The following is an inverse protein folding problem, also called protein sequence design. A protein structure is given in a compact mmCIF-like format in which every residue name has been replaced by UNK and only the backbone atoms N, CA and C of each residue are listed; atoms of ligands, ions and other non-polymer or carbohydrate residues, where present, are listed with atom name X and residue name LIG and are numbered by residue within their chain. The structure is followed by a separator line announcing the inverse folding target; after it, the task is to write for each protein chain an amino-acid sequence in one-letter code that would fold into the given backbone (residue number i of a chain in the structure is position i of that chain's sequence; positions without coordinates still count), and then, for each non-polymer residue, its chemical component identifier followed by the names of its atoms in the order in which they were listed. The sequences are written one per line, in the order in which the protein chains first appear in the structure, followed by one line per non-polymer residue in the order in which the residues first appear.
data_IF_295138359835
#
_entry.id   IF_295138359835
#
_cell.length_a   1.000
_cell.length_b   1.000
_cell.length_c   1.000
_cell.angle_alpha   90.00
_cell.angle_beta   90.00
_cell.angle_gamma   90.00
#
_symmetry.space_group_name_H-M   'P 1'
#
loop_
_entity.id
_entity.type
_entity.pdbx_description
1 polymer ?
#
# COMPACT_ATOMS: atom_id res chain seq x y z
N UNK A 1 -18.43 1.23 14.59
CA UNK A 1 -17.92 2.45 14.31
C UNK A 1 -18.90 3.54 14.21
N UNK A 2 -19.00 4.91 14.37
CA UNK A 2 -19.90 5.78 13.74
C UNK A 2 -19.65 6.22 12.50
N UNK A 3 -20.66 6.65 11.44
CA UNK A 3 -20.41 6.69 9.86
C UNK A 3 -19.77 8.55 10.11
N UNK A 4 -19.86 9.51 11.09
CA UNK A 4 -19.00 10.37 11.20
C UNK A 4 -17.44 10.26 11.27
N UNK A 5 -16.97 8.96 12.00
CA UNK A 5 -15.55 8.54 12.52
C UNK A 5 -15.01 8.14 10.95
N UNK A 6 -15.94 7.58 9.75
CA UNK A 6 -15.43 7.18 8.87
C UNK A 6 -14.78 7.96 7.91
N UNK A 7 -15.91 9.29 7.88
CA UNK A 7 -15.57 10.25 7.30
C UNK A 7 -14.33 10.66 7.75
N UNK A 8 -14.28 11.56 8.64
CA UNK A 8 -13.24 11.65 9.05
C UNK A 8 -11.70 10.96 9.02
N UNK A 9 -11.93 10.19 9.26
CA UNK A 9 -10.82 8.89 9.06
C UNK A 9 -10.51 9.05 7.33
N UNK A 10 -11.51 9.01 6.56
CA UNK A 10 -11.51 9.58 5.16
C UNK A 10 -10.44 10.70 4.88
N UNK A 11 -10.46 11.89 5.66
CA UNK A 11 -10.36 13.20 5.21
C UNK A 11 -8.92 13.15 5.81
N UNK A 12 -8.90 13.11 6.99
CA UNK A 12 -7.65 12.42 7.47
C UNK A 12 -6.32 11.67 6.38
N UNK A 13 -6.60 10.88 6.48
CA UNK A 13 -5.60 9.73 5.40
C UNK A 13 -5.74 10.44 3.90
N UNK A 14 -6.55 11.20 3.46
CA UNK A 14 -6.72 11.73 2.27
C UNK A 14 -5.23 13.30 2.21
N UNK A 15 -5.62 14.10 3.13
CA UNK A 15 -4.96 15.36 3.38
C UNK A 15 -3.38 14.49 3.91
N UNK A 16 -3.65 13.68 4.76
CA UNK A 16 -2.00 13.29 5.38
C UNK A 16 -1.27 12.46 3.94
N UNK A 17 -1.95 11.68 3.10
CA UNK A 17 -1.41 10.85 2.16
C UNK A 17 -1.34 11.45 0.67
N UNK A 18 -2.16 12.29 0.20
CA UNK A 18 -2.29 12.77 -0.46
C UNK A 18 -2.79 11.94 -1.92
N UNK A 19 -3.86 10.85 -0.94
CA UNK A 19 -4.79 9.60 -1.84
C UNK A 19 -6.35 10.76 -1.72
N UNK A 20 -6.83 9.20 -3.36
CA UNK A 20 -7.42 10.18 -3.25
C UNK A 20 -8.91 9.42 -2.35
N UNK A 21 -10.06 10.34 -2.29
CA UNK A 21 -10.95 9.71 -1.00
C UNK A 21 -11.50 8.56 -1.47
N UNK A 22 -12.24 8.26 -3.00
CA UNK A 22 -12.45 7.01 -3.11
C UNK A 22 -11.83 5.57 -3.07
N UNK A 23 -10.36 5.98 -3.23
CA UNK A 23 -9.03 4.48 -3.05
C UNK A 23 -9.42 4.55 -1.50
N UNK A 24 -9.51 5.48 -0.13
CA UNK A 24 -9.53 5.14 0.65
C UNK A 24 -10.82 4.68 1.50
N UNK A 25 -12.01 4.56 0.49
CA UNK A 25 -13.25 4.40 1.22
C UNK A 25 -12.98 2.56 0.24
N UNK A 26 -12.55 2.64 -0.56
CA UNK A 26 -12.36 1.34 -1.25
C UNK A 26 -11.71 0.27 0.07
N UNK A 27 -10.47 1.09 -0.10
CA UNK A 27 -9.95 0.39 1.46
C UNK A 27 -10.31 -0.24 2.53
N UNK A 28 -11.76 0.43 3.07
CA UNK A 28 -12.30 0.62 4.13
C UNK A 28 -13.28 -0.67 4.06
N UNK A 29 -13.94 -0.01 2.75
CA UNK A 29 -15.00 -1.37 2.06
C UNK A 29 -14.15 -3.03 2.27
N UNK A 30 -12.89 -3.46 1.63
CA UNK A 30 -12.06 -4.52 1.53
C UNK A 30 -11.69 -4.89 3.21
N UNK A 31 -11.38 -4.24 3.57
CA UNK A 31 -11.08 -3.95 4.96
C UNK A 31 -12.01 -4.90 5.95
N UNK A 32 -13.52 -4.37 5.87
CA UNK A 32 -14.62 -4.76 6.49
C UNK A 32 -14.95 -6.37 5.80
N UNK A 33 -14.86 -6.19 4.69
CA UNK A 33 -14.98 -7.87 3.84
C UNK A 33 -14.31 -8.61 4.38
N UNK A 34 -12.67 -8.41 4.50
CA UNK A 34 -12.09 -9.58 5.30
C UNK A 34 -12.15 -9.51 6.34
N UNK A 35 -12.14 -8.70 7.41
CA UNK A 35 -13.04 -8.98 8.59
C UNK A 35 -13.94 -9.92 8.80
N UNK A 36 -15.30 -9.47 8.12
CA UNK A 36 -16.54 -10.39 8.05
C UNK A 36 -15.94 -11.93 7.69
N UNK A 37 -15.49 -11.88 6.72
CA UNK A 37 -15.10 -13.15 6.28
C UNK A 37 -14.14 -14.49 7.35
N UNK A 38 -13.51 -13.54 8.22
CA UNK A 38 -12.61 -14.44 8.94
C UNK A 38 -13.46 -14.77 10.26
N UNK A 39 -15.16 -13.98 10.14
CA UNK A 39 -15.81 -14.88 11.33
C UNK A 39 -16.92 -15.53 11.07
N UNK A 40 -17.10 -15.67 9.39
CA UNK A 40 -18.43 -15.94 8.83
C UNK A 40 -17.71 -17.35 7.83
N UNK A 41 -16.65 -17.57 8.01
CA UNK A 41 -16.00 -18.15 6.87
C UNK A 41 -15.77 -17.53 5.59
N UNK A 42 -14.37 -18.20 4.93
CA UNK A 42 -13.79 -17.57 3.76
C UNK A 42 -14.72 -17.59 2.91
N UNK A 43 -15.83 -18.86 2.98
CA UNK A 43 -16.62 -18.65 1.54
C UNK A 43 -17.83 -17.95 1.08
N UNK A 44 -18.26 -17.38 2.34
CA UNK A 44 -19.18 -16.32 2.38
C UNK A 44 -19.38 -15.11 1.47
N UNK A 45 -20.01 -14.77 0.81
CA UNK A 45 -19.95 -14.01 -0.08
C UNK A 45 -20.39 -12.69 0.79
N UNK A 46 -19.62 -12.08 1.13
CA UNK A 46 -19.76 -10.74 1.75
C UNK A 46 -19.58 -9.45 0.84
N UNK A 47 -20.19 -8.34 0.88
CA UNK A 47 -20.61 -7.39 0.00
C UNK A 47 -20.55 -5.81 0.66
N UNK A 48 -19.79 -4.97 1.07
CA UNK A 48 -19.85 -3.96 1.68
C UNK A 48 -19.74 -2.89 0.86
N UNK A 49 -21.20 -1.89 1.42
CA UNK A 49 -20.58 -0.57 0.49
C UNK A 49 -21.05 0.38 1.73
N UNK A 50 -20.09 1.83 1.84
CA UNK A 50 -19.87 2.84 2.37
C UNK A 50 -20.99 3.73 1.46
N UNK A 51 -21.80 4.77 2.21
CA UNK A 51 -22.38 5.95 1.33
C UNK A 51 -20.77 6.89 1.54
N UNK A 52 -20.55 7.59 0.48
CA UNK A 52 -19.93 8.70 0.13
C UNK A 52 -20.25 9.89 0.80
N UNK A 53 -21.55 10.12 0.67
CA UNK A 53 -22.00 12.00 1.43
C UNK A 53 -21.96 11.54 2.75
N UNK A 54 -22.54 10.51 3.87
CA UNK A 54 -22.63 9.96 4.82
C UNK A 54 -21.95 9.27 5.97
N UNK A 55 -21.69 8.68 4.98
CA UNK A 55 -20.44 7.65 5.46
C UNK A 55 -21.35 6.13 6.25
N UNK A 56 -22.67 6.29 5.78
CA UNK A 56 -23.62 5.07 6.05
C UNK A 56 -22.40 3.69 5.40
N UNK A 57 -22.34 2.58 6.50
CA UNK A 57 -22.05 1.11 6.02
C UNK A 57 -23.51 0.23 5.87
N UNK A 58 -23.03 0.20 4.81
CA UNK A 58 -24.54 -1.55 4.06
C UNK A 58 -23.67 -2.48 3.55
N UNK A 59 -24.68 -3.53 4.34
CA UNK A 59 -23.81 -4.96 3.60
C UNK A 59 -24.91 -5.93 3.55
N UNK A 60 -24.20 -6.90 2.69
CA UNK A 60 -25.02 -8.18 2.74
C UNK A 60 -24.20 -9.71 2.85
N UNK A 61 -24.14 -10.45 3.32
CA UNK A 61 -24.11 -11.88 3.43
C UNK A 61 -24.91 -12.73 2.53
N UNK A 62 -24.45 -13.59 1.34
CA UNK A 62 -25.02 -14.56 0.67
C UNK A 62 -26.67 -13.83 0.50
N UNK A 63 -26.52 -12.62 0.13
CA UNK A 63 -27.65 -12.03 -0.40
C UNK A 63 -28.70 -11.15 0.77
N UNK A 64 -28.35 -11.87 1.47
CA UNK A 64 -28.71 -10.94 3.21
C UNK A 64 -28.82 -9.75 3.49
N UNK A 65 -29.05 -8.94 4.04
CA UNK A 65 -29.24 -7.49 4.43
C UNK A 65 -28.20 -7.86 5.71
N UNK A 66 -26.91 -7.43 6.11
CA UNK A 66 -26.58 -7.46 7.57
C UNK A 66 -26.87 -6.23 8.42
N UNK A 67 -26.84 -6.28 9.75
CA UNK A 67 -27.73 -5.36 10.56
C UNK A 67 -26.18 -4.66 10.94
N UNK A 68 -26.55 -3.19 10.36
CA UNK A 68 -25.33 -1.95 10.16
C UNK A 68 -25.03 -1.68 11.69
N UNK A 69 -25.64 -2.01 12.95
CA UNK A 69 -25.23 -2.63 14.18
C UNK A 69 -24.50 -3.57 14.66
N UNK A 70 -24.54 -4.62 14.11
CA UNK A 70 -23.62 -5.16 13.83
C UNK A 70 -22.45 -5.22 13.24
N UNK A 71 -22.16 -4.28 12.11
CA UNK A 71 -21.26 -4.09 11.27
C UNK A 71 -20.35 -2.66 12.18
N UNK A 72 -21.06 -2.43 12.67
CA UNK A 72 -20.48 -1.03 13.92
C UNK A 72 -20.18 -1.48 15.35
N UNK A 73 -20.29 -2.46 15.66
CA UNK A 73 -20.07 -2.93 16.92
C UNK A 73 -18.98 -3.89 16.75
N UNK A 74 -18.33 -4.49 16.03
CA UNK A 74 -17.79 -5.74 16.10
C UNK A 74 -16.27 -5.30 15.68
N UNK A 75 -16.45 -4.32 14.84
CA UNK A 75 -14.57 -3.48 14.42
C UNK A 75 -14.51 -2.48 15.14
N UNK A 76 -13.10 -3.42 15.85
CA UNK A 76 -12.78 -2.30 16.56
C UNK A 76 -11.81 -1.06 15.81
N UNK A 77 -11.92 -0.02 16.53
CA UNK A 77 -11.25 1.05 15.69
C UNK A 77 -9.75 1.01 15.01
N UNK A 78 -9.22 0.10 16.13
CA UNK A 78 -7.75 -0.11 15.80
C UNK A 78 -7.43 -1.39 14.43
N UNK A 79 -7.98 -2.59 14.80
CA UNK A 79 -8.43 -3.21 13.17
C UNK A 79 -8.67 -2.59 11.87
N UNK A 80 -9.45 -1.67 12.17
CA UNK A 80 -10.03 -1.17 10.84
C UNK A 80 -8.76 -0.26 10.25
N UNK A 81 -7.90 0.54 11.27
CA UNK A 81 -7.28 1.43 11.41
C UNK A 81 -6.23 0.88 10.66
N UNK A 82 -5.50 -0.04 10.94
CA UNK A 82 -4.28 -0.90 10.81
C UNK A 82 -4.63 -1.55 8.98
N UNK A 83 -5.90 -2.38 9.39
CA UNK A 83 -5.86 -2.79 7.70
C UNK A 83 -6.21 -1.71 6.15
N UNK A 84 -6.84 -0.43 6.94
CA UNK A 84 -6.67 0.54 6.06
C UNK A 84 -5.48 1.39 5.51
N UNK A 85 -4.42 1.01 6.49
CA UNK A 85 -2.79 1.53 6.30
C UNK A 85 -2.25 0.38 5.38
N UNK A 86 -2.49 -1.07 5.91
CA UNK A 86 -2.01 -1.74 5.10
C UNK A 86 -2.25 -2.04 3.72
N UNK A 87 -3.84 -1.56 3.47
CA UNK A 87 -4.23 -1.33 1.84
C UNK A 87 -3.83 -0.45 1.10
N UNK A 88 -3.23 0.53 1.68
CA UNK A 88 -3.19 1.90 1.13
C UNK A 88 -1.54 1.52 0.54
N UNK A 89 -0.93 0.75 1.78
CA UNK A 89 0.50 0.48 1.28
C UNK A 89 0.75 -0.76 0.22
N UNK A 90 -0.22 -1.32 0.28
CA UNK A 90 -0.44 -2.18 -0.79
C UNK A 90 -0.59 -1.54 -1.83
N UNK A 91 -1.53 -0.34 -2.39
CA UNK A 91 -1.55 0.57 -3.39
C UNK A 91 -0.13 1.28 -4.14
N UNK A 92 0.11 2.19 -2.83
CA UNK A 92 1.25 2.57 -3.15
C UNK A 92 2.39 1.94 -3.78
N UNK A 93 2.79 -0.08 -2.87
CA UNK A 93 3.53 -0.69 -3.83
C UNK A 93 3.33 -0.61 -5.07
N UNK A 94 2.27 -1.13 -5.45
CA UNK A 94 1.65 -1.23 -6.53
C UNK A 94 2.14 -0.13 -7.90
N UNK A 95 1.21 0.60 -7.40
CA UNK A 95 1.81 2.22 -7.46
C UNK A 95 3.20 2.58 -8.32
N UNK A 96 3.94 2.26 -7.53
CA UNK A 96 5.81 2.15 -7.62
C UNK A 96 6.09 0.98 -8.59
N UNK A 97 5.80 -0.34 -8.22
CA UNK A 97 6.10 -1.17 -9.01
C UNK A 97 5.41 -0.82 -10.45
N UNK A 98 4.75 -0.46 -10.83
CA UNK A 98 3.85 -0.46 -11.99
C UNK A 98 4.92 1.35 -12.61
N UNK A 99 4.73 1.76 -12.02
CA UNK A 99 6.08 3.24 -12.20
C UNK A 99 7.21 2.83 -13.02
N UNK A 100 8.13 1.61 -11.95
CA UNK A 100 9.19 1.48 -12.15
C UNK A 100 9.70 0.14 -13.23
N UNK A 101 8.72 -1.10 -13.45
CA UNK A 101 8.48 -1.65 -14.72
C UNK A 101 8.08 -1.36 -15.71
N UNK A 102 7.83 0.00 -16.04
CA UNK A 102 8.00 1.01 -17.64
C UNK A 102 9.28 1.16 -17.56
N UNK A 103 10.47 1.30 -16.82
CA UNK A 103 11.35 2.18 -16.78
C UNK A 103 12.58 0.58 -16.86
N UNK A 104 12.24 -0.57 -16.74
CA UNK A 104 13.01 -1.86 -17.25
C UNK A 104 13.91 -1.31 -18.21
N UNK A 105 14.91 -1.69 -18.14
CA UNK A 105 15.72 -1.09 -19.45
C UNK A 105 16.63 -0.07 -19.46
N UNK A 106 15.59 1.23 -18.94
CA UNK A 106 16.42 2.66 -18.69
C UNK A 106 17.33 2.70 -17.96
N UNK A 107 17.94 3.52 -18.48
CA UNK A 107 19.06 4.56 -17.09
C UNK A 107 18.51 5.33 -16.68
N UNK A 108 18.09 5.67 -15.37
CA UNK A 108 18.44 6.53 -14.00
C UNK A 108 19.97 7.19 -13.63
N UNK A 109 19.41 7.59 -12.58
CA UNK A 109 20.12 8.76 -11.91
C UNK A 109 19.73 8.27 -10.14
N UNK A 110 20.62 8.06 -9.62
CA UNK A 110 20.50 7.88 -8.10
C UNK A 110 21.50 8.13 -7.66
N UNK A 111 21.03 8.15 -6.12
CA UNK A 111 22.90 8.87 -4.93
C UNK A 111 22.49 7.68 -3.97
N UNK A 112 23.28 7.31 -3.94
CA UNK A 112 23.80 6.18 -2.73
C UNK A 112 23.79 6.26 -1.83
N UNK A 113 23.11 5.72 -0.60
CA UNK A 113 22.59 6.71 0.37
C UNK A 113 23.20 5.45 1.59
N UNK A 114 23.48 4.22 1.42
CA UNK A 114 23.69 3.12 2.56
C UNK A 114 24.60 2.14 1.83
N UNK A 115 25.61 1.33 2.68
CA UNK A 115 26.04 -0.23 2.25
C UNK A 115 25.25 -0.90 3.25
N UNK A 116 24.70 -2.11 2.69
CA UNK A 116 24.44 -3.29 3.63
C UNK A 116 25.11 -4.49 2.90
N UNK A 117 26.25 -4.67 3.90
CA UNK A 117 27.53 -5.24 3.31
C UNK A 117 27.90 -5.51 2.14
N UNK A 118 27.88 -5.91 1.20
CA UNK A 118 28.70 -5.81 -0.64
C UNK A 118 27.52 -4.81 -1.25
N UNK A 119 26.20 -4.77 -1.04
CA UNK A 119 25.15 -4.17 -1.56
C UNK A 119 24.81 -3.11 -0.88
N UNK A 120 24.87 -2.25 -2.20
CA UNK A 120 24.72 -0.82 -2.54
C UNK A 120 23.08 -0.11 -2.42
N UNK A 121 22.70 0.51 -1.02
CA UNK A 121 20.98 0.87 -1.32
C UNK A 121 21.11 2.77 -2.35
N UNK A 122 20.23 2.52 -3.08
CA UNK A 122 20.71 4.01 -4.08
C UNK A 122 19.50 4.49 -3.95
N UNK A 123 19.12 5.66 -4.03
CA UNK A 123 17.65 6.51 -3.78
C UNK A 123 17.15 6.68 -5.42
N UNK A 124 16.58 6.65 -5.89
CA UNK A 124 15.90 7.34 -7.17
C UNK A 124 14.18 7.97 -6.51
N UNK A 125 14.49 9.12 -6.28
CA UNK A 125 13.75 10.15 -6.28
C UNK A 125 13.04 9.80 -4.30
N UNK A 126 12.11 9.46 -4.32
CA UNK A 126 11.29 8.75 -3.57
C UNK A 126 11.34 7.68 -2.46
N UNK A 127 11.70 6.58 -4.01
CA UNK A 127 11.99 5.26 -3.74
C UNK A 127 13.18 4.69 -3.60
N UNK A 128 13.39 3.65 -3.12
CA UNK A 128 15.01 3.26 -2.63
C UNK A 128 15.48 1.85 -3.74
N UNK A 129 16.19 1.94 -4.54
CA UNK A 129 16.74 0.79 -5.16
C UNK A 129 18.11 -0.15 -4.93
N UNK A 130 18.29 -1.29 -5.11
CA UNK A 130 19.14 -1.75 -4.49
C UNK A 130 20.61 -2.37 -5.80
N UNK A 131 21.61 -1.62 -5.61
CA UNK A 131 22.87 -1.93 -6.23
C UNK A 131 24.00 -3.66 -5.74
N UNK A 132 23.31 -4.73 -6.06
CA UNK A 132 24.25 -6.00 -5.58
C UNK A 132 25.63 -5.76 -6.55
N UNK A 133 26.36 -6.63 -5.36
CA UNK A 133 27.72 -6.12 -5.63
C UNK A 133 28.17 -7.07 -7.31
N UNK A 134 27.31 -8.20 -7.32
CA UNK A 134 27.63 -8.47 -9.09
C UNK A 134 26.96 -7.63 -10.13
N UNK A 135 26.54 -6.54 -9.72
CA UNK A 135 25.90 -5.54 -10.86
C UNK A 135 27.00 -4.25 -10.87
N UNK A 136 27.56 -4.34 -9.47
CA UNK A 136 28.57 -2.96 -9.42
C UNK A 136 29.77 -3.11 -10.50
N UNK A 137 30.63 -2.26 -11.00
CA UNK A 137 31.62 -1.89 -11.60
C UNK A 137 32.37 -2.58 -11.20
N UNK A 138 33.35 -3.27 -11.30
CA UNK A 138 35.18 -4.34 -10.69
C UNK A 138 35.79 -3.20 -10.69
N UNK A 139 36.16 -2.89 -9.05
CA UNK A 139 37.41 -1.75 -9.43
C UNK A 139 36.90 -0.14 -8.72
N UNK A 140 35.78 -0.14 -9.17
CA UNK A 140 34.93 0.75 -8.50
C UNK A 140 34.74 1.03 -6.91
N UNK A 141 34.59 2.20 -6.54
CA UNK A 141 34.46 2.18 -5.38
C UNK A 141 33.24 3.10 -5.39
N UNK A 142 31.90 2.76 -4.54
CA UNK A 142 30.92 3.95 -4.13
C UNK A 142 30.78 4.26 -3.11
N UNK A 143 31.01 4.93 -2.85
CA UNK A 143 30.42 6.06 -1.69
C UNK A 143 29.28 6.89 -0.91
N UNK A 144 28.56 6.89 -0.03
CA UNK A 144 27.41 7.62 0.65
C UNK A 144 27.40 9.12 -0.16
N UNK A 145 26.46 9.22 -0.45
CA UNK A 145 26.32 10.77 -1.01
C UNK A 145 26.39 10.86 -2.58
N UNK A 146 27.01 9.85 -3.03
CA UNK A 146 27.92 9.73 -4.42
C UNK A 146 26.38 9.34 -5.32
N UNK A 147 25.83 10.54 -6.07
CA UNK A 147 25.68 10.37 -7.73
C UNK A 147 26.24 9.26 -8.68
N UNK A 148 24.98 7.97 -9.00
CA UNK A 148 25.26 7.18 -9.98
C UNK A 148 24.69 6.88 -10.63
N UNK A 149 24.93 6.16 -11.95
CA UNK A 149 23.99 5.91 -13.20
C UNK A 149 23.78 4.63 -13.22
N UNK A 150 22.58 4.17 -13.40
CA UNK A 150 22.60 2.72 -13.85
C UNK A 150 21.41 2.31 -14.50
N UNK A 151 21.12 0.91 -14.84
CA UNK A 151 19.77 0.85 -15.29
C UNK A 151 18.99 -0.58 -14.47
N UNK A 152 17.90 0.16 -14.68
CA UNK A 152 16.96 -0.71 -14.12
C UNK A 152 16.76 -2.19 -14.83
N UNK A 153 17.11 -3.48 -14.15
CA UNK A 153 17.05 -4.38 -15.15
C UNK A 153 15.70 -5.14 -14.34
N UNK A 154 15.39 -5.25 -13.38
CA UNK A 154 14.63 -5.96 -12.50
C UNK A 154 13.51 -5.22 -11.23
N UNK A 155 12.12 -5.02 -11.53
CA UNK A 155 11.08 -4.75 -10.21
C UNK A 155 10.83 -6.14 -10.08
N UNK A 156 10.27 -6.45 -8.79
CA UNK A 156 9.90 -7.20 -7.79
C UNK A 156 8.98 -6.44 -6.59
N UNK A 157 7.94 -7.06 -6.25
CA UNK A 157 7.23 -6.99 -5.29
C UNK A 157 7.46 -8.10 -4.34
N UNK A 158 8.48 -7.85 -2.93
CA UNK A 158 8.40 -8.57 -1.97
C UNK A 158 8.06 -7.80 -0.67
N UNK A 159 6.70 -8.47 -0.44
CA UNK A 159 5.77 -8.37 0.79
C UNK A 159 5.03 -6.98 0.68
N UNK A 160 5.48 -6.05 1.61
CA UNK A 160 4.93 -4.44 1.22
C UNK A 160 5.41 -3.66 0.68
N UNK A 161 6.53 -4.05 0.32
CA UNK A 161 7.94 -3.31 -0.55
C UNK A 161 7.82 -3.52 -2.32
N UNK A 162 8.42 -2.63 -2.95
CA UNK A 162 9.20 -2.72 -4.21
C UNK A 162 10.64 -3.19 -4.26
N UNK A 163 10.67 -3.88 -4.38
CA UNK A 163 12.60 -4.35 -4.88
C UNK A 163 13.09 -3.80 -6.20
N UNK A 164 13.40 -2.60 -6.63
CA UNK A 164 14.13 -2.11 -7.79
C UNK A 164 15.98 -2.79 -7.56
#
# INVERSE_FOLDING_TARGET
MKPEEILRIVDAIHRDKNIDKEIVFQAIEAALVTALQRQYGEDSQISITIDRADGRVSGSRDGVEIDTQELSGRIGAQTAKQVIIQKIREAERDSIHDEFEEQIGQMVSGVVTRFEGATATVTLGATEAILPRSEQIPGESYHPNERIRATIFEVRKVGSRVKI
#
